data_IF_807401391697
#
_entry.id   IF_807401391697
#
_cell.length_a   1.000
_cell.length_b   1.000
_cell.length_c   1.000
_cell.angle_alpha   90.00
_cell.angle_beta   90.00
_cell.angle_gamma   90.00
#
_symmetry.space_group_name_H-M   'P 1'
#
loop_
_entity.id
_entity.type
_entity.pdbx_description
1 polymer ?
#
# COMPACT_ATOMS: atom_id res chain seq x y z
N UNK A 1 5.56 -24.08 24.10
CA UNK A 1 6.24 -23.18 23.52
C UNK A 1 5.82 -22.71 21.89
N UNK A 2 4.54 -22.15 21.98
CA UNK A 2 4.06 -21.87 20.68
C UNK A 2 5.07 -20.42 20.10
N UNK A 3 5.41 -20.54 19.47
CA UNK A 3 5.86 -19.38 18.69
C UNK A 3 4.66 -18.66 18.37
N UNK A 4 4.48 -17.55 18.90
CA UNK A 4 3.95 -16.04 18.64
C UNK A 4 4.37 -16.00 17.12
N UNK A 5 3.20 -16.47 16.00
CA UNK A 5 3.63 -16.13 14.82
C UNK A 5 3.59 -15.16 14.15
N UNK A 6 3.61 -13.77 15.22
CA UNK A 6 2.82 -12.61 14.77
C UNK A 6 3.44 -11.65 15.41
N UNK A 7 4.68 -10.89 15.19
CA UNK A 7 5.14 -9.87 15.22
C UNK A 7 4.57 -8.72 14.99
N UNK A 8 4.52 -7.78 16.30
CA UNK A 8 4.00 -6.45 16.00
C UNK A 8 4.18 -6.04 14.78
N UNK A 9 3.41 -5.17 14.33
CA UNK A 9 3.31 -4.65 12.93
C UNK A 9 3.08 -3.01 12.89
N UNK A 10 3.73 -2.28 12.78
CA UNK A 10 2.85 -0.69 12.40
C UNK A 10 2.33 -0.31 10.99
N UNK A 11 1.36 -0.01 10.88
CA UNK A 11 0.52 -0.07 9.74
C UNK A 11 -0.18 1.50 9.57
N UNK A 12 0.15 2.11 8.56
CA UNK A 12 -0.79 3.31 8.00
C UNK A 12 -1.41 2.74 6.49
N UNK A 13 -3.38 3.40 7.19
CA UNK A 13 -4.27 3.10 6.31
C UNK A 13 -5.19 4.00 5.88
N UNK A 14 -5.78 4.05 4.63
CA UNK A 14 -6.99 5.13 4.53
C UNK A 14 -7.58 4.28 3.19
N UNK A 15 -8.57 4.91 3.52
CA UNK A 15 -9.94 4.85 3.11
C UNK A 15 -10.26 5.08 1.80
N UNK A 16 -10.90 5.03 0.63
CA UNK A 16 -11.26 5.96 -0.38
C UNK A 16 -12.13 5.21 -1.18
N UNK A 17 -11.65 5.53 -2.57
CA UNK A 17 -13.22 5.49 -3.81
C UNK A 17 -14.09 6.32 -3.35
N UNK A 18 -15.40 5.61 -4.45
CA UNK A 18 -16.88 6.36 -4.40
C UNK A 18 -17.66 5.92 -3.27
N UNK A 19 -17.51 4.93 -2.97
CA UNK A 19 -18.21 4.46 -1.45
C UNK A 19 -17.24 4.58 -0.31
N UNK A 20 -16.00 4.96 -0.53
CA UNK A 20 -15.48 4.62 0.71
C UNK A 20 -14.80 3.06 1.44
N UNK A 21 -14.78 2.29 0.12
CA UNK A 21 -15.07 0.73 0.12
C UNK A 21 -13.46 0.06 0.13
N UNK A 22 -12.57 1.07 -0.86
CA UNK A 22 -11.59 0.76 -1.05
C UNK A 22 -10.27 1.15 -0.37
N UNK A 23 -9.27 0.62 -0.01
CA UNK A 23 -8.45 1.10 1.05
C UNK A 23 -7.12 0.86 0.63
N UNK A 24 -5.92 1.75 0.68
CA UNK A 24 -5.04 1.46 0.54
C UNK A 24 -4.46 2.02 2.09
N UNK A 25 -3.10 0.55 1.93
CA UNK A 25 -2.14 0.13 3.58
C UNK A 25 -0.65 0.34 3.03
N UNK A 26 0.08 0.60 4.21
CA UNK A 26 1.68 0.45 4.30
C UNK A 26 1.80 0.07 5.52
N UNK A 27 2.79 -1.74 5.32
CA UNK A 27 3.27 -1.59 6.44
C UNK A 27 4.32 -2.25 6.17
N UNK A 28 5.24 -2.40 7.48
CA UNK A 28 6.43 -3.05 7.04
C UNK A 28 6.90 -4.12 7.76
N UNK A 29 7.40 -5.35 6.73
CA UNK A 29 7.55 -6.67 7.47
C UNK A 29 9.13 -6.38 7.71
N UNK A 30 9.74 -7.21 6.65
CA UNK A 30 11.40 -6.97 6.12
C UNK A 30 11.43 -5.92 5.10
N UNK A 31 10.57 -5.37 4.38
CA UNK A 31 10.23 -4.25 2.95
C UNK A 31 9.14 -3.64 3.35
N UNK A 32 8.65 -2.23 3.31
CA UNK A 32 8.04 -1.31 3.57
C UNK A 32 7.06 -2.20 2.24
N UNK A 33 5.84 -2.63 2.34
CA UNK A 33 4.42 -3.43 1.64
C UNK A 33 3.68 -2.47 1.52
N UNK A 34 3.15 -1.74 0.07
CA UNK A 34 1.74 -1.27 -0.05
C UNK A 34 0.87 -2.45 -0.30
N UNK A 35 -0.61 -2.33 -0.01
CA UNK A 35 -1.67 -3.18 -0.36
C UNK A 35 -2.54 -1.94 -1.03
N UNK A 36 -3.40 -2.71 -1.59
CA UNK A 36 -4.54 -2.24 -2.18
C UNK A 36 -5.81 -3.08 -2.23
N UNK A 37 -6.66 -2.45 -1.51
CA UNK A 37 -8.13 -3.54 -1.67
C UNK A 37 -8.59 -2.45 -2.27
N UNK A 38 -8.91 -3.07 -3.89
CA UNK A 38 -10.11 -2.41 -4.86
C UNK A 38 -11.46 -2.39 -4.17
N UNK A 39 -12.03 -2.77 -2.94
CA UNK A 39 -13.19 -2.57 -2.65
C UNK A 39 -14.47 -3.52 -3.24
N UNK A 40 -15.87 -3.23 -3.47
CA UNK A 40 -16.65 -3.46 -4.27
C UNK A 40 -16.60 -3.41 -5.84
N UNK A 41 -14.90 -3.24 -6.51
CA UNK A 41 -14.53 -3.23 -7.69
C UNK A 41 -13.62 -4.42 -7.80
N UNK A 42 -13.48 -4.89 -6.73
CA UNK A 42 -12.61 -6.54 -6.55
C UNK A 42 -12.87 -7.20 -7.02
N UNK A 43 -14.50 -8.18 -6.71
CA UNK A 43 -14.84 -9.44 -6.75
C UNK A 43 -14.22 -10.54 -6.31
N UNK A 44 -14.22 -11.41 -6.46
CA UNK A 44 -13.39 -12.87 -6.16
C UNK A 44 -12.60 -12.73 -7.81
N UNK A 45 -11.16 -12.46 -7.32
CA UNK A 45 -10.24 -12.49 -8.49
C UNK A 45 -8.95 -13.21 -7.89
N UNK A 46 -8.53 -14.70 -8.95
CA UNK A 46 -7.74 -15.50 -9.05
C UNK A 46 -6.52 -14.85 -8.13
N UNK A 47 -5.84 -15.85 -6.97
CA UNK A 47 -4.53 -15.25 -6.49
C UNK A 47 -3.62 -15.61 -7.57
N UNK A 48 -2.64 -14.47 -7.02
CA UNK A 48 -1.40 -14.33 -7.80
C UNK A 48 -1.71 -13.34 -9.47
N UNK A 49 -2.87 -13.29 -9.43
CA UNK A 49 -2.80 -12.41 -10.46
C UNK A 49 -2.43 -11.17 -10.81
N UNK A 50 -1.99 -10.21 -11.78
CA UNK A 50 -0.48 -9.36 -11.83
C UNK A 50 -1.72 -8.25 -12.44
N UNK A 51 -1.83 -6.59 -12.05
CA UNK A 51 -1.92 -6.28 -12.20
C UNK A 51 -0.98 -4.80 -12.33
N UNK A 52 -1.45 -4.02 -13.38
CA UNK A 52 -0.56 -2.27 -13.45
C UNK A 52 -1.26 -1.22 -13.36
N UNK A 53 -0.92 -0.89 -11.91
CA UNK A 53 -1.77 0.42 -11.36
C UNK A 53 -0.59 1.33 -11.48
N UNK A 54 -1.55 2.61 -12.09
CA UNK A 54 -0.95 4.17 -11.86
C UNK A 54 -1.26 4.63 -11.05
N UNK A 55 -0.63 5.87 -10.32
CA UNK A 55 -0.46 6.57 -8.83
C UNK A 55 -0.41 7.67 -9.77
N UNK A 56 -1.48 8.77 -8.92
CA UNK A 56 -1.50 9.75 -9.80
C UNK A 56 -1.60 11.12 -8.29
N UNK A 57 -0.91 11.88 -7.75
CA UNK A 57 -0.99 12.57 -7.13
C UNK A 57 -0.17 14.31 -7.78
N UNK A 58 -0.78 15.19 -7.81
CA UNK A 58 0.04 16.86 -7.86
C UNK A 58 1.14 16.42 -9.25
N UNK A 59 0.19 16.08 -10.28
CA UNK A 59 0.98 16.64 -11.67
C UNK A 59 1.68 15.38 -11.86
N UNK A 60 2.12 14.00 -10.73
CA UNK A 60 3.22 13.47 -10.72
C UNK A 60 2.50 12.09 -11.01
N UNK A 61 2.93 11.02 -11.57
CA UNK A 61 2.53 9.25 -12.01
C UNK A 61 3.32 8.78 -11.36
N UNK A 62 3.42 7.67 -10.77
CA UNK A 62 4.08 6.41 -10.56
C UNK A 62 3.22 4.99 -11.18
N UNK A 63 3.90 4.07 -12.11
CA UNK A 63 3.31 2.92 -12.47
C UNK A 63 3.62 1.71 -11.73
N UNK A 64 3.02 1.21 -11.04
CA UNK A 64 3.72 -0.56 -10.07
C UNK A 64 3.15 -1.57 -10.81
N UNK A 65 3.59 -2.72 -11.34
CA UNK A 65 2.39 -3.92 -10.88
C UNK A 65 2.60 -4.51 -9.56
N UNK A 66 1.71 -4.58 -9.16
CA UNK A 66 0.71 -5.43 -8.35
C UNK A 66 0.34 -6.71 -8.65
N UNK A 67 0.25 -7.60 -7.15
CA UNK A 67 -0.02 -8.98 -7.73
C UNK A 67 -0.98 -9.61 -6.40
N UNK A 68 -2.45 -9.79 -6.58
CA UNK A 68 -3.11 -10.45 -5.45
C UNK A 68 -3.04 -11.40 -4.84
N UNK A 69 -2.84 -10.94 -3.74
CA UNK A 69 -2.35 -11.92 -2.20
C UNK A 69 -3.69 -12.63 -2.09
N UNK A 70 -3.68 -14.24 -1.77
CA UNK A 70 -4.35 -14.75 -1.59
C UNK A 70 -5.47 -14.58 -0.39
N UNK A 71 -5.14 -14.43 0.89
CA UNK A 71 -5.73 -14.77 1.94
C UNK A 71 -6.67 -13.50 2.27
N UNK A 72 -5.82 -12.37 1.44
CA UNK A 72 -7.25 -10.46 1.53
C UNK A 72 -7.40 -10.18 0.55
N UNK A 73 -7.42 -10.86 -0.66
CA UNK A 73 -8.01 -10.14 -2.03
C UNK A 73 -7.08 -8.70 -1.99
N UNK A 74 -6.23 -8.64 -1.83
CA UNK A 74 -5.45 -7.15 -2.25
C UNK A 74 -4.60 -7.36 -2.87
N UNK A 75 -4.56 -6.33 -4.20
CA UNK A 75 -2.89 -6.28 -4.59
C UNK A 75 -2.10 -5.80 -3.76
N UNK A 76 -0.26 -6.38 -4.16
CA UNK A 76 0.48 -5.89 -3.41
C UNK A 76 1.65 -5.61 -3.99
N UNK A 77 2.64 -4.67 -3.36
CA UNK A 77 3.98 -4.65 -4.22
C UNK A 77 5.06 -4.54 -2.88
N UNK A 78 5.82 -4.97 -3.00
CA UNK A 78 7.46 -4.28 -2.46
C UNK A 78 7.94 -3.21 -2.57
N UNK A 79 8.39 -2.32 -1.77
CA UNK A 79 8.96 -0.94 -1.65
C UNK A 79 10.27 -1.13 -1.94
N UNK A 80 10.99 -0.29 -2.63
CA UNK A 80 12.79 -0.66 -2.74
C UNK A 80 13.29 0.25 -1.89
N UNK A 81 12.18 0.35 -0.60
CA UNK A 81 12.59 0.74 0.96
C UNK A 81 12.05 2.78 0.57
N UNK A 82 12.73 3.28 1.67
CA UNK A 82 12.37 4.44 2.29
C UNK A 82 12.17 5.88 0.71
N UNK A 83 13.19 5.62 -0.32
CA UNK A 83 13.25 6.37 -1.00
C UNK A 83 12.60 5.66 -2.64
N UNK A 84 11.87 4.80 -2.37
CA UNK A 84 10.68 4.53 -3.69
C UNK A 84 9.94 5.56 -4.00
N UNK A 85 10.04 5.97 -5.24
CA UNK A 85 9.25 7.21 -6.16
C UNK A 85 7.53 7.32 -5.88
N UNK A 86 7.33 5.59 -5.30
CA UNK A 86 5.73 5.85 -4.81
C UNK A 86 5.44 6.01 -3.49
N UNK A 87 6.26 6.09 -2.76
CA UNK A 87 6.20 6.54 -1.39
C UNK A 87 6.70 8.37 -0.78
N UNK A 88 7.58 8.46 -1.93
CA UNK A 88 7.17 10.44 -2.68
C UNK A 88 6.13 10.60 -2.96
N UNK A 89 5.75 9.69 -3.58
CA UNK A 89 3.90 10.99 -4.28
C UNK A 89 3.23 10.92 -3.14
N UNK A 90 3.13 9.43 -2.64
CA UNK A 90 2.23 9.13 -1.22
C UNK A 90 2.22 10.21 -0.42
N UNK A 91 3.53 10.78 -0.07
CA UNK A 91 4.29 11.95 0.68
C UNK A 91 3.36 13.36 0.73
N UNK A 92 2.58 13.08 -0.76
CA UNK A 92 2.14 14.93 -1.19
C UNK A 92 1.10 15.28 -0.37
N UNK A 93 0.82 16.26 -1.23
CA UNK A 93 -0.74 16.96 -0.44
C UNK A 93 -1.74 16.49 -1.79
N UNK A 94 -2.97 16.90 -1.23
CA UNK A 94 -4.34 16.59 -1.90
C UNK A 94 -4.83 15.37 -1.81
N UNK A 95 -5.19 14.65 -3.14
CA UNK A 95 -5.11 13.09 -3.17
C UNK A 95 -4.52 12.91 -4.20
N UNK A 96 -4.41 11.06 -4.50
CA UNK A 96 -3.82 10.15 -4.81
C UNK A 96 -4.92 9.83 -6.01
N UNK A 97 -5.03 9.62 -6.99
CA UNK A 97 -5.24 8.26 -7.83
C UNK A 97 -5.14 7.35 -8.32
N UNK A 98 -5.39 6.18 -8.02
CA UNK A 98 -4.99 4.92 -8.44
C UNK A 98 -5.90 4.43 -9.37
N UNK A 99 -5.17 3.91 -10.56
CA UNK A 99 -5.81 3.47 -12.04
C UNK A 99 -5.23 2.70 -12.12
N UNK A 100 -6.36 1.30 -12.71
CA UNK A 100 -5.95 0.45 -13.91
C UNK A 100 -6.85 -0.41 -14.82
N UNK A 101 -6.73 -0.49 -15.75
CA UNK A 101 -7.70 -0.61 -17.05
C UNK A 101 -8.79 -1.81 -16.45
N UNK A 102 -8.04 -2.30 -16.17
CA UNK A 102 -9.48 -3.57 -15.71
C UNK A 102 -10.22 -3.10 -14.27
N UNK A 103 -9.51 -2.42 -13.42
CA UNK A 103 -10.51 -2.40 -12.36
C UNK A 103 -10.60 -1.24 -11.73
N UNK A 104 -10.78 -0.31 -12.91
CA UNK A 104 -11.17 1.37 -13.03
C UNK A 104 -10.17 2.46 -11.75
N UNK A 105 -10.74 3.18 -10.94
CA UNK A 105 -9.84 4.46 -10.40
C UNK A 105 -10.63 4.70 -8.98
N UNK A 106 -9.90 4.62 -7.60
CA UNK A 106 -10.55 5.35 -6.63
C UNK A 106 -9.16 6.56 -6.27
N UNK A 107 -9.85 7.03 -5.67
CA UNK A 107 -8.84 8.14 -5.41
C UNK A 107 -9.32 8.67 -3.67
N UNK A 108 -7.59 8.60 -3.08
CA UNK A 108 -7.29 8.55 -1.27
C UNK A 108 -6.85 9.73 -0.95
N UNK A 109 -7.46 10.39 0.02
CA UNK A 109 -7.05 11.72 0.88
C UNK A 109 -5.59 11.11 1.35
N UNK A 110 -4.41 12.37 0.87
CA UNK A 110 -3.50 11.96 1.17
C UNK A 110 -2.95 13.27 2.71
N UNK A 111 -3.76 13.58 3.25
CA UNK A 111 -4.00 14.14 4.58
C UNK A 111 -3.58 13.42 6.05
N UNK A 112 -2.42 13.83 6.63
CA UNK A 112 -1.59 13.22 7.46
C UNK A 112 -0.43 12.27 6.74
N UNK A 113 -0.76 12.18 5.48
CA UNK A 113 0.06 10.37 5.05
C UNK A 113 1.65 10.40 5.26
N UNK A 114 2.35 11.72 5.19
CA UNK A 114 3.47 12.21 4.94
C UNK A 114 3.85 11.43 6.30
N UNK A 115 3.03 12.20 7.85
CA UNK A 115 3.67 12.10 9.09
C UNK A 115 3.20 9.96 9.32
N UNK A 116 2.21 10.11 8.76
CA UNK A 116 1.90 7.63 9.08
C UNK A 116 2.82 7.24 8.26
N UNK A 117 3.32 7.80 6.97
CA UNK A 117 4.54 7.02 6.75
C UNK A 117 5.53 7.16 7.24
N UNK A 118 5.99 8.35 7.41
CA UNK A 118 7.25 8.51 8.17
C UNK A 118 7.20 7.38 9.67
N UNK A 119 6.58 7.32 10.28
CA UNK A 119 6.01 6.27 11.54
C UNK A 119 6.30 5.02 10.89
N UNK A 120 5.51 5.06 10.03
CA UNK A 120 6.25 3.41 9.03
C UNK A 120 7.26 2.76 8.81
N UNK A 121 7.94 3.87 8.21
CA UNK A 121 9.30 4.07 7.83
C UNK A 121 10.41 3.83 8.77
N UNK A 122 10.29 4.60 9.97
CA UNK A 122 10.67 4.82 11.24
C UNK A 122 10.67 3.35 12.00
N UNK A 123 9.72 2.39 12.07
CA UNK A 123 9.38 1.21 12.29
C UNK A 123 10.43 0.01 11.66
N UNK A 124 10.68 0.33 10.15
CA UNK A 124 10.58 -0.81 9.56
C UNK A 124 12.32 -0.60 9.52
N UNK A 125 13.10 0.36 9.98
CA UNK A 125 14.39 0.44 10.27
C UNK A 125 15.23 -0.10 11.81
N UNK A 126 14.21 -0.07 12.59
CA UNK A 126 14.21 -1.50 13.80
C UNK A 126 14.05 -2.23 13.83
N UNK A 127 13.00 -3.09 13.03
CA UNK A 127 13.01 -4.84 12.60
C UNK A 127 14.20 -5.24 12.04
N UNK A 128 15.09 -4.57 11.14
CA UNK A 128 16.26 -5.20 10.68
C UNK A 128 17.76 -5.34 11.97
N UNK A 129 16.91 -4.67 12.89
CA UNK A 129 18.19 -4.86 13.95
C UNK A 129 18.35 -6.19 14.98
N UNK A 130 17.30 -6.66 15.34
CA UNK A 130 17.42 -8.11 16.18
C UNK A 130 17.33 -9.36 15.28
N UNK A 131 18.38 -9.57 14.32
CA UNK A 131 19.28 -10.91 14.69
C UNK A 131 20.65 -10.70 15.06
N UNK A 132 20.76 -11.28 16.40
CA UNK A 132 22.38 -11.37 16.89
C UNK A 132 22.04 -13.10 17.71
#
# INVERSE_FOLDING_TARGET
MEEDEGGSVLMASVCGGPEGDASLMLACFDRPVLSYDLGGAGGEIEPGTRGSFTFKAGGKSVTKKLVLEAMYNYFTTDLSGPSDPLLALLRGKGEVTISADKYGAASFPLTGSSAAIGKVLAECDKGSGEAD
#
